data_IF_696958159604
#
_entry.id   IF_696958159604
#
_cell.length_a   1.000
_cell.length_b   1.000
_cell.length_c   1.000
_cell.angle_alpha   90.00
_cell.angle_beta   90.00
_cell.angle_gamma   90.00
#
_symmetry.space_group_name_H-M   'P 1'
#
loop_
_entity.id
_entity.type
_entity.pdbx_description
1 polymer ?
#
# COMPACT_ATOMS: atom_id res chain seq x y z
N UNK A 1 2.15 65.19 49.87
CA UNK A 1 2.49 64.78 48.44
C UNK A 1 3.82 63.23 48.88
N UNK A 2 3.34 62.53 48.45
CA UNK A 2 4.19 60.88 48.36
C UNK A 2 5.38 60.37 47.09
N UNK A 3 6.46 60.95 47.51
CA UNK A 3 7.58 61.23 45.99
C UNK A 3 7.68 59.37 45.75
N UNK A 4 7.54 58.90 44.45
CA UNK A 4 7.96 57.31 44.40
C UNK A 4 9.28 57.10 44.30
N UNK A 5 9.80 55.67 44.60
CA UNK A 5 10.69 55.63 45.72
C UNK A 5 11.41 55.42 44.01
N UNK A 6 13.19 55.58 43.95
CA UNK A 6 13.94 55.40 42.36
C UNK A 6 13.79 53.68 42.26
N UNK A 7 13.74 53.43 41.26
CA UNK A 7 13.72 51.95 40.39
C UNK A 7 14.47 51.18 41.10
N UNK A 8 14.21 49.92 41.38
CA UNK A 8 15.70 49.25 42.01
C UNK A 8 16.20 48.36 40.96
N UNK A 9 17.63 48.93 40.98
CA UNK A 9 18.57 48.27 40.37
C UNK A 9 18.83 46.76 40.07
N UNK A 10 18.37 46.59 39.12
CA UNK A 10 17.92 44.59 38.71
C UNK A 10 19.84 44.38 38.08
N UNK A 11 19.97 43.94 38.77
CA UNK A 11 21.33 42.88 39.09
C UNK A 11 21.57 42.62 37.59
N UNK A 12 22.41 43.09 37.17
CA UNK A 12 22.46 42.02 35.51
C UNK A 12 23.13 39.92 36.09
N UNK A 13 22.21 39.30 35.77
CA UNK A 13 21.81 38.23 36.01
C UNK A 13 23.45 37.52 35.29
N UNK A 14 24.12 37.43 35.83
CA UNK A 14 25.61 37.03 35.75
C UNK A 14 25.31 35.72 34.97
N UNK A 15 25.76 35.46 34.22
CA UNK A 15 25.43 34.44 32.97
C UNK A 15 26.85 34.02 32.92
N UNK A 16 27.19 32.94 34.21
CA UNK A 16 27.99 31.84 34.16
C UNK A 16 28.45 31.19 32.49
N UNK A 17 29.67 31.68 32.15
CA UNK A 17 30.02 31.31 31.41
C UNK A 17 30.27 29.97 30.88
N UNK A 18 29.76 29.21 29.42
CA UNK A 18 29.49 27.57 29.69
C UNK A 18 30.88 27.10 29.33
N UNK A 19 31.38 26.20 29.82
CA UNK A 19 32.39 25.19 29.19
C UNK A 19 32.41 25.18 27.70
N UNK A 20 34.06 25.38 27.19
CA UNK A 20 34.11 24.67 26.34
C UNK A 20 33.98 23.35 25.49
N UNK A 21 33.89 23.20 24.02
CA UNK A 21 34.10 22.18 23.59
C UNK A 21 36.10 21.69 22.99
N UNK A 22 36.50 21.28 24.12
CA UNK A 22 37.95 20.77 23.68
C UNK A 22 38.22 20.13 21.95
N UNK A 23 39.07 19.75 21.49
CA UNK A 23 38.96 18.70 20.05
C UNK A 23 38.50 17.61 20.15
N UNK A 24 37.84 17.09 18.94
CA UNK A 24 37.49 15.71 19.31
C UNK A 24 39.07 14.79 18.94
N UNK A 25 39.18 13.75 20.20
CA UNK A 25 40.31 12.60 19.80
C UNK A 25 40.26 12.11 18.24
N UNK A 26 41.08 11.43 18.33
CA UNK A 26 41.02 10.21 17.39
C UNK A 26 39.97 9.43 16.75
N UNK A 27 39.00 8.71 16.23
CA UNK A 27 38.39 7.58 16.14
C UNK A 27 39.14 6.43 16.57
N UNK A 28 38.24 5.58 17.02
CA UNK A 28 38.89 3.98 17.52
C UNK A 28 38.49 2.96 16.17
N UNK A 29 39.23 2.05 16.28
CA UNK A 29 38.91 0.82 15.73
C UNK A 29 37.50 0.66 15.62
N UNK A 30 37.03 0.08 14.47
CA UNK A 30 35.76 -0.61 14.23
C UNK A 30 35.49 -1.76 15.51
N UNK A 31 34.12 -1.41 15.85
CA UNK A 31 33.82 -2.77 16.75
C UNK A 31 33.43 -4.11 15.69
N UNK A 32 33.36 -4.35 14.66
CA UNK A 32 33.31 -5.27 13.95
C UNK A 32 34.79 -5.74 13.03
N UNK A 33 35.19 -6.78 12.91
CA UNK A 33 36.27 -7.38 12.06
C UNK A 33 35.86 -7.18 10.78
N UNK A 34 35.03 -7.70 10.29
CA UNK A 34 34.32 -7.78 8.52
C UNK A 34 32.97 -6.53 8.75
N UNK A 35 32.61 -6.35 7.67
CA UNK A 35 31.09 -5.94 7.31
C UNK A 35 31.06 -4.80 8.34
N UNK A 36 29.57 -4.39 8.60
CA UNK A 36 29.27 -3.01 8.96
C UNK A 36 29.84 -2.65 10.19
N UNK A 37 30.40 -2.11 11.07
CA UNK A 37 30.40 -1.84 12.37
C UNK A 37 30.38 -0.03 13.05
N UNK A 38 31.15 -0.02 14.07
CA UNK A 38 31.12 1.55 14.45
C UNK A 38 32.24 2.20 15.71
N UNK A 39 33.07 2.73 14.83
CA UNK A 39 33.70 3.56 15.03
C UNK A 39 33.57 4.71 16.36
N UNK A 40 34.47 4.76 17.77
CA UNK A 40 33.68 5.81 18.21
C UNK A 40 35.34 6.95 18.53
N UNK A 41 34.40 8.47 18.98
CA UNK A 41 35.42 8.90 18.84
C UNK A 41 35.18 10.06 20.87
N UNK A 42 35.93 10.57 21.26
CA UNK A 42 35.19 11.43 22.39
C UNK A 42 36.59 12.67 22.36
N UNK A 43 35.57 13.42 22.85
CA UNK A 43 35.97 14.96 23.58
C UNK A 43 36.38 15.38 24.92
N UNK A 44 36.87 16.49 25.28
CA UNK A 44 36.66 16.96 26.73
C UNK A 44 35.70 18.13 26.91
N UNK A 45 34.81 18.60 27.92
CA UNK A 45 34.58 19.59 28.22
C UNK A 45 35.34 20.49 29.00
N UNK A 46 36.08 21.55 28.49
CA UNK A 46 37.04 22.84 28.93
C UNK A 46 36.47 23.36 30.32
N UNK A 47 36.09 23.47 30.98
CA UNK A 47 35.22 24.39 31.87
C UNK A 47 36.12 24.46 33.33
N UNK A 48 35.91 25.87 33.78
CA UNK A 48 36.97 26.26 35.14
C UNK A 48 35.46 25.69 36.21
N UNK A 49 35.78 26.28 37.22
CA UNK A 49 34.90 25.46 38.48
C UNK A 49 33.80 26.39 37.93
N UNK A 50 33.71 27.72 37.89
CA UNK A 50 32.62 28.05 37.85
C UNK A 50 31.98 28.32 36.91
N UNK A 51 32.16 27.51 35.86
CA UNK A 51 31.47 27.53 34.43
C UNK A 51 30.83 26.53 34.51
N UNK A 52 28.78 26.70 33.87
CA UNK A 52 28.88 25.66 33.79
C UNK A 52 29.01 24.20 32.64
N UNK A 53 28.29 22.86 32.61
CA UNK A 53 28.95 21.95 32.02
C UNK A 53 28.61 22.16 30.36
N UNK A 54 29.39 21.80 29.34
CA UNK A 54 29.08 21.98 27.79
C UNK A 54 28.00 21.27 27.12
N UNK A 55 26.93 21.65 26.37
CA UNK A 55 25.93 21.50 25.80
C UNK A 55 26.43 20.63 25.35
N UNK A 56 25.53 19.05 24.86
CA UNK A 56 25.51 18.18 24.23
C UNK A 56 26.62 16.88 24.30
N UNK A 57 26.82 15.92 23.39
CA UNK A 57 27.22 14.63 23.85
C UNK A 57 28.93 15.02 24.34
N UNK A 58 29.38 13.93 24.80
CA UNK A 58 31.16 13.98 25.10
C UNK A 58 31.38 13.18 23.51
N UNK A 59 30.52 12.25 23.47
CA UNK A 59 31.17 10.81 23.01
C UNK A 59 30.10 11.00 21.49
N UNK A 60 31.10 10.50 20.12
CA UNK A 60 30.27 10.53 19.01
C UNK A 60 31.01 8.94 18.46
N UNK A 61 29.49 8.70 17.80
CA UNK A 61 29.72 7.25 16.99
C UNK A 61 29.96 7.33 15.55
N UNK A 62 30.50 6.70 14.33
CA UNK A 62 30.81 6.78 13.02
C UNK A 62 30.37 5.28 12.45
N UNK A 63 29.64 5.46 11.44
CA UNK A 63 29.79 3.89 10.85
C UNK A 63 30.87 3.32 10.27
N UNK A 64 31.01 2.36 10.51
CA UNK A 64 32.37 1.57 9.14
C UNK A 64 32.23 0.13 8.90
N UNK A 65 31.93 0.80 7.11
CA UNK A 65 32.08 -0.02 6.28
C UNK A 65 33.68 -1.06 6.43
N UNK A 66 33.92 -2.28 6.51
CA UNK A 66 34.82 -3.11 6.35
C UNK A 66 34.67 -4.03 5.25
N UNK A 67 35.60 -4.86 4.49
CA UNK A 67 35.26 -5.99 3.55
C UNK A 67 34.35 -7.16 3.82
N UNK A 68 33.29 -7.34 3.55
CA UNK A 68 32.09 -8.61 3.40
C UNK A 68 33.05 -9.72 4.30
N UNK A 69 31.76 -10.17 5.15
CA UNK A 69 32.44 -11.17 6.01
C UNK A 69 32.61 -12.37 5.17
N UNK A 70 33.19 -13.53 5.47
CA UNK A 70 33.45 -14.53 4.69
C UNK A 70 32.30 -15.75 4.32
N UNK A 71 31.86 -16.08 3.17
CA UNK A 71 30.48 -17.22 3.13
C UNK A 71 30.36 -17.77 4.00
N UNK A 72 29.17 -18.06 4.43
CA UNK A 72 29.19 -19.00 5.54
C UNK A 72 28.90 -17.75 6.88
N UNK A 73 29.48 -16.61 7.47
CA UNK A 73 29.79 -16.02 8.51
C UNK A 73 28.46 -16.18 9.16
N UNK A 74 28.46 -16.26 10.53
CA UNK A 74 27.34 -16.27 11.33
C UNK A 74 26.80 -15.09 12.31
N UNK A 75 25.94 -14.26 11.80
CA UNK A 75 25.18 -12.85 11.73
C UNK A 75 25.97 -12.45 13.70
N UNK A 76 26.32 -11.26 13.39
CA UNK A 76 27.11 -10.33 14.62
C UNK A 76 26.16 -11.13 16.11
N UNK A 77 24.72 -11.09 15.70
CA UNK A 77 23.59 -10.82 16.85
C UNK A 77 23.66 -12.36 17.42
N UNK A 78 23.46 -13.30 16.89
CA UNK A 78 23.81 -14.76 16.50
C UNK A 78 24.74 -15.15 17.04
N UNK A 79 25.82 -14.68 16.81
CA UNK A 79 27.12 -14.79 17.23
C UNK A 79 27.09 -14.86 18.94
N UNK A 80 26.29 -13.74 19.30
CA UNK A 80 26.23 -12.74 20.58
C UNK A 80 25.40 -13.83 21.60
N UNK A 81 24.62 -14.33 20.70
CA UNK A 81 23.80 -15.04 21.10
C UNK A 81 24.62 -16.93 21.82
N UNK A 82 24.99 -17.56 20.51
CA UNK A 82 25.81 -18.53 20.53
C UNK A 82 26.87 -18.21 21.73
N UNK A 83 26.98 -17.42 22.33
CA UNK A 83 28.26 -17.34 23.25
C UNK A 83 27.58 -17.72 24.96
N UNK A 84 26.28 -17.97 24.80
CA UNK A 84 25.39 -18.88 26.10
C UNK A 84 24.86 -20.12 25.74
N UNK A 85 25.18 -20.64 24.69
CA UNK A 85 24.66 -22.29 24.39
C UNK A 85 25.14 -22.74 25.37
N UNK A 86 24.80 -24.05 25.77
CA UNK A 86 25.03 -24.66 26.70
C UNK A 86 25.05 -24.60 28.33
N UNK A 87 25.42 -22.75 28.20
CA UNK A 87 25.89 -22.51 29.56
C UNK A 87 24.40 -22.30 30.72
N UNK A 88 24.70 -22.43 31.89
CA UNK A 88 23.43 -22.75 32.84
C UNK A 88 22.76 -20.98 32.68
N UNK A 89 21.82 -20.82 32.49
CA UNK A 89 20.74 -19.11 32.80
C UNK A 89 20.80 -19.39 34.37
N UNK A 90 20.71 -17.90 35.04
CA UNK A 90 20.60 -17.75 36.17
C UNK A 90 18.81 -18.49 36.92
N UNK A 91 18.51 -18.92 37.38
CA UNK A 91 17.47 -19.63 37.48
C UNK A 91 16.96 -21.04 37.26
N UNK A 92 17.69 -21.45 35.91
CA UNK A 92 17.16 -22.27 35.22
C UNK A 92 18.80 -23.64 34.76
N UNK A 93 18.15 -24.83 35.42
CA UNK A 93 18.84 -26.15 35.44
C UNK A 93 18.88 -26.68 34.45
N UNK A 94 18.38 -26.34 33.23
CA UNK A 94 18.61 -26.81 31.57
C UNK A 94 19.48 -25.95 30.74
N UNK A 95 20.26 -26.91 30.45
CA UNK A 95 21.03 -26.62 28.95
C UNK A 95 20.38 -26.07 27.64
N UNK A 96 20.24 -24.63 27.06
CA UNK A 96 19.22 -24.29 25.98
C UNK A 96 20.67 -23.97 24.98
N UNK A 97 20.10 -23.87 23.66
CA UNK A 97 20.72 -23.38 22.51
C UNK A 97 19.71 -21.86 22.37
N UNK A 98 21.02 -21.08 21.65
CA UNK A 98 20.17 -19.32 21.63
C UNK A 98 20.08 -19.17 20.18
N UNK A 99 19.05 -18.55 19.76
CA UNK A 99 18.93 -17.71 18.68
C UNK A 99 18.53 -15.96 18.78
N UNK A 100 18.66 -15.07 17.90
CA UNK A 100 18.32 -14.28 18.20
C UNK A 100 16.93 -13.74 18.38
N UNK A 101 16.39 -12.67 19.30
CA UNK A 101 14.83 -12.52 19.08
C UNK A 101 14.57 -10.98 19.24
N UNK A 102 13.59 -10.61 18.34
CA UNK A 102 13.44 -9.00 17.86
C UNK A 102 12.39 -8.86 18.18
N UNK A 103 11.31 -9.82 19.09
CA UNK A 103 10.21 -8.92 19.25
C UNK A 103 10.19 -8.61 21.02
N UNK A 104 11.18 -8.18 21.67
CA UNK A 104 11.20 -7.82 22.72
C UNK A 104 10.97 -6.21 22.48
N UNK A 105 10.42 -5.63 24.04
CA UNK A 105 10.47 -4.16 23.74
C UNK A 105 11.85 -3.03 23.39
N UNK A 106 12.98 -3.67 23.50
CA UNK A 106 14.33 -3.28 23.92
C UNK A 106 14.80 -3.91 22.52
N UNK A 107 14.76 -3.45 21.38
CA UNK A 107 15.74 -4.18 20.66
C UNK A 107 17.16 -4.28 20.05
N UNK A 108 17.69 -3.63 21.21
CA UNK A 108 19.66 -3.46 21.93
C UNK A 108 19.84 -3.90 23.36
N UNK A 109 18.60 -4.46 23.48
CA UNK A 109 19.04 -5.97 24.70
C UNK A 109 19.34 -7.18 23.62
N UNK A 110 20.66 -7.72 24.50
CA UNK A 110 20.62 -9.17 23.99
C UNK A 110 19.48 -10.38 24.40
N UNK A 111 18.33 -10.43 23.85
CA UNK A 111 17.53 -10.73 23.83
C UNK A 111 17.54 -11.96 22.64
N UNK A 112 17.59 -13.40 22.95
CA UNK A 112 17.91 -14.60 22.96
C UNK A 112 16.84 -15.46 22.87
N UNK A 113 15.85 -16.19 21.78
CA UNK A 113 15.27 -17.15 22.02
C UNK A 113 15.53 -18.95 22.16
N UNK A 114 15.54 -19.34 23.23
CA UNK A 114 15.60 -20.97 23.37
C UNK A 114 14.69 -22.33 22.03
N UNK A 115 15.68 -22.33 21.43
CA UNK A 115 15.26 -22.97 20.46
C UNK A 115 14.44 -24.30 21.15
N UNK A 116 13.10 -24.49 20.59
CA UNK A 116 12.36 -25.40 20.92
C UNK A 116 11.46 -25.36 22.42
N UNK A 117 11.63 -23.96 22.55
CA UNK A 117 10.84 -23.63 23.64
C UNK A 117 10.18 -22.09 23.30
N UNK A 118 9.25 -21.47 24.01
CA UNK A 118 8.45 -20.58 24.13
C UNK A 118 8.89 -18.89 25.04
N UNK A 119 9.93 -19.10 25.22
CA UNK A 119 10.41 -18.00 25.77
C UNK A 119 12.00 -17.81 25.38
N UNK A 120 12.29 -16.26 25.97
CA UNK A 120 13.49 -15.50 25.62
C UNK A 120 14.15 -15.10 27.24
N UNK A 121 15.68 -15.13 26.76
CA UNK A 121 15.86 -14.71 28.04
C UNK A 121 17.12 -13.24 27.58
N UNK A 122 17.24 -12.14 28.64
CA UNK A 122 17.89 -10.97 27.86
C UNK A 122 19.71 -10.68 28.52
N UNK A 123 20.21 -11.24 27.57
CA UNK A 123 21.52 -11.19 28.68
C UNK A 123 22.38 -10.10 28.30
N UNK A 124 21.65 -9.13 29.30
CA UNK A 124 22.40 -7.67 28.71
C UNK A 124 21.91 -7.00 27.23
N UNK A 125 23.19 -5.90 27.44
CA UNK A 125 22.83 -5.11 26.35
C UNK A 125 23.89 -5.83 24.99
N UNK A 126 23.74 -5.89 23.47
CA UNK A 126 24.21 -6.36 22.50
C UNK A 126 25.48 -5.38 22.16
N UNK A 127 26.57 -5.85 21.44
CA UNK A 127 27.78 -5.03 20.90
C UNK A 127 27.76 -3.79 20.09
N UNK A 128 28.26 -2.51 20.53
CA UNK A 128 27.77 -1.67 19.94
C UNK A 128 28.30 -1.58 18.30
N UNK A 129 27.20 -1.53 17.50
CA UNK A 129 27.85 -1.58 15.78
C UNK A 129 26.77 -3.12 15.75
N UNK A 130 26.06 -3.62 16.41
CA UNK A 130 25.08 -4.84 16.30
C UNK A 130 23.86 -4.10 15.52
N UNK A 131 23.91 -4.61 14.57
CA UNK A 131 22.11 -4.31 13.60
C UNK A 131 20.68 -4.32 14.47
N UNK A 132 20.04 -3.22 14.77
CA UNK A 132 19.08 -3.67 15.53
C UNK A 132 17.83 -4.48 15.07
N UNK A 133 17.41 -4.65 13.41
CA UNK A 133 16.81 -5.89 12.70
C UNK A 133 17.24 -6.28 12.11
N UNK A 134 16.93 -7.73 11.82
CA UNK A 134 17.42 -8.11 9.97
C UNK A 134 17.11 -7.46 8.74
N UNK A 135 17.95 -6.87 8.24
CA UNK A 135 17.54 -5.94 7.17
C UNK A 135 17.94 -4.65 7.78
N UNK A 136 17.66 -4.01 8.36
CA UNK A 136 17.92 -2.79 9.47
C UNK A 136 19.54 -2.15 8.79
N UNK A 137 19.52 -1.10 8.13
CA UNK A 137 20.68 -0.11 8.56
C UNK A 137 21.03 0.63 9.78
N UNK A 138 20.05 0.57 10.56
CA UNK A 138 20.11 0.98 11.91
C UNK A 138 21.12 0.37 12.67
N UNK A 139 22.18 0.38 13.91
CA UNK A 139 22.73 -0.31 14.65
C UNK A 139 22.62 0.59 15.68
N UNK A 140 22.63 -0.75 17.02
CA UNK A 140 23.05 -0.60 18.77
C UNK A 140 24.06 0.19 18.62
N UNK A 141 23.87 1.26 19.28
CA UNK A 141 24.84 1.65 20.52
C UNK A 141 24.50 2.02 21.76
N UNK A 142 25.26 1.43 22.74
CA UNK A 142 24.90 2.01 24.43
C UNK A 142 23.40 1.51 25.02
N UNK A 143 22.88 0.41 23.93
CA UNK A 143 21.61 0.21 24.40
C UNK A 143 20.27 0.60 23.42
N UNK A 144 21.02 1.54 22.55
CA UNK A 144 19.76 2.38 22.01
C UNK A 144 20.37 1.75 20.37
N UNK A 145 18.84 2.00 19.84
CA UNK A 145 18.93 1.70 17.85
C UNK A 145 19.02 3.12 17.52
N UNK A 146 19.85 3.68 16.79
CA UNK A 146 20.66 4.48 15.91
C UNK A 146 20.93 4.67 14.70
N UNK A 147 20.34 5.29 13.92
CA UNK A 147 20.55 5.40 12.52
C UNK A 147 21.69 6.00 12.20
N UNK A 148 22.32 5.28 10.60
CA UNK A 148 23.21 6.10 9.95
C UNK A 148 23.09 7.31 9.20
N UNK A 149 23.66 8.85 10.02
CA UNK A 149 23.76 10.14 9.35
C UNK A 149 24.00 9.65 7.56
N UNK A 150 24.08 10.27 6.94
CA UNK A 150 25.37 11.06 6.04
C UNK A 150 26.21 11.69 5.63
N UNK A 151 26.55 12.17 6.80
CA UNK A 151 27.88 11.81 6.75
C UNK A 151 28.58 11.03 7.64
N UNK A 152 27.85 9.88 7.98
CA UNK A 152 28.32 8.24 8.25
C UNK A 152 28.19 8.65 9.99
N UNK A 153 27.67 9.60 10.85
CA UNK A 153 27.85 9.69 12.12
C UNK A 153 26.43 9.01 12.42
N UNK A 154 26.49 8.04 13.96
CA UNK A 154 24.98 7.60 14.43
C UNK A 154 24.50 9.02 15.50
N UNK A 155 23.49 8.78 15.37
CA UNK A 155 22.33 9.48 16.77
C UNK A 155 22.69 11.67 16.52
N UNK A 156 22.99 11.64 15.87
CA UNK A 156 22.94 12.60 15.32
C UNK A 156 20.67 12.72 14.87
N UNK A 157 20.31 13.82 14.98
CA UNK A 157 19.15 13.35 14.83
C UNK A 157 17.98 14.09 13.62
N UNK A 158 19.12 14.13 12.86
CA UNK A 158 18.66 13.95 11.28
C UNK A 158 18.40 12.23 11.24
N UNK A 159 17.04 11.56 11.27
CA UNK A 159 16.97 10.46 10.70
C UNK A 159 17.83 10.51 8.84
N UNK A 160 18.11 9.65 8.62
CA UNK A 160 18.22 9.22 6.83
C UNK A 160 17.39 9.84 5.93
N UNK A 161 17.84 11.18 5.61
CA UNK A 161 17.28 11.65 5.16
C UNK A 161 17.15 11.26 3.51
N UNK A 162 16.12 10.76 3.75
CA UNK A 162 15.73 9.29 2.32
C UNK A 162 16.25 9.72 0.99
N UNK A 163 17.12 9.17 0.50
CA UNK A 163 18.00 9.44 -0.68
C UNK A 163 19.00 8.67 -1.27
N UNK A 164 19.33 7.60 -1.81
CA UNK A 164 20.23 6.49 -1.82
C UNK A 164 21.81 6.51 -2.43
N UNK A 165 21.98 7.96 -2.22
CA UNK A 165 23.19 8.60 -2.20
C UNK A 165 23.59 10.04 -0.88
N UNK A 166 24.81 9.79 -0.16
CA UNK A 166 25.08 10.88 0.32
C UNK A 166 26.21 11.18 0.04
N UNK A 167 25.74 12.69 -0.56
CA UNK A 167 26.51 13.62 -1.37
C UNK A 167 26.42 14.07 -2.63
N UNK A 168 26.26 15.30 -3.08
CA UNK A 168 26.75 16.15 -2.40
C UNK A 168 26.15 17.91 -3.12
N UNK A 169 25.94 18.63 -2.42
CA UNK A 169 24.94 19.92 -2.72
C UNK A 169 23.66 20.27 -1.83
N UNK A 170 23.02 21.08 -2.43
CA UNK A 170 22.10 21.80 -1.30
C UNK A 170 20.61 21.50 -2.19
N UNK A 171 19.91 20.60 -1.41
CA UNK A 171 18.80 20.22 -1.63
C UNK A 171 18.36 19.10 -2.69
N UNK A 172 19.17 18.01 -2.55
CA UNK A 172 19.77 16.75 -3.54
C UNK A 172 18.28 16.26 -3.26
N UNK A 173 16.66 16.12 -2.83
CA UNK A 173 15.79 15.38 -2.66
C UNK A 173 14.44 15.90 -2.51
N UNK A 174 13.57 15.45 -2.96
CA UNK A 174 12.24 15.83 -2.81
C UNK A 174 11.34 15.23 -1.98
N UNK A 175 10.82 15.47 -0.69
CA UNK A 175 9.85 14.89 0.09
C UNK A 175 8.22 14.68 -0.57
N UNK A 176 7.77 13.59 -1.19
CA UNK A 176 6.35 13.44 -1.33
C UNK A 176 5.36 13.44 0.23
N UNK A 177 5.01 14.29 0.81
CA UNK A 177 3.68 13.37 1.75
C UNK A 177 2.62 14.21 1.68
N UNK A 178 1.34 13.36 1.20
CA UNK A 178 0.23 13.60 0.83
C UNK A 178 -1.49 12.78 1.14
N UNK A 179 -2.62 13.30 1.52
CA UNK A 179 -3.60 13.26 2.26
C UNK A 179 -4.59 13.32 0.99
N UNK A 180 -4.91 11.89 0.35
CA UNK A 180 -5.86 11.36 -0.58
C UNK A 180 -7.27 11.62 0.50
N UNK A 181 -8.24 12.53 0.09
CA UNK A 181 -9.23 13.00 0.45
C UNK A 181 -10.05 12.82 -0.50
N UNK A 182 -10.29 12.67 -1.62
CA UNK A 182 -11.59 12.54 -2.63
C UNK A 182 -12.69 11.70 -2.36
N UNK A 183 -14.02 12.15 -1.71
CA UNK A 183 -14.86 11.59 -1.54
C UNK A 183 -16.26 11.29 -2.75
N UNK A 184 -15.91 11.87 -3.66
CA UNK A 184 -17.02 11.95 -5.15
C UNK A 184 -17.03 10.71 -5.80
N UNK A 185 -17.64 9.51 -5.36
CA UNK A 185 -18.20 8.54 -6.38
C UNK A 185 -19.29 9.02 -7.02
N UNK A 186 -19.17 9.86 -7.83
CA UNK A 186 -20.34 11.21 -8.70
C UNK A 186 -20.43 10.29 -9.40
N UNK A 187 -20.55 8.74 -9.51
CA UNK A 187 -21.44 7.52 -10.25
C UNK A 187 -21.00 6.79 -9.15
N UNK A 188 -21.82 5.55 -9.10
CA UNK A 188 -21.84 4.58 -7.63
C UNK A 188 -20.52 3.41 -8.59
N UNK A 189 -19.35 3.95 -9.10
CA UNK A 189 -18.14 3.06 -9.42
C UNK A 189 -17.65 2.17 -8.36
N UNK A 190 -18.12 0.40 -8.10
CA UNK A 190 -17.19 0.32 -7.22
C UNK A 190 -15.93 -0.36 -8.00
N UNK A 191 -14.69 -0.09 -7.49
CA UNK A 191 -13.61 -0.51 -8.32
C UNK A 191 -11.99 -0.01 -7.64
N UNK A 192 -11.08 -0.27 -7.81
CA UNK A 192 -9.84 0.28 -7.31
C UNK A 192 -9.74 2.01 -8.14
N UNK A 193 -9.93 2.56 -7.15
CA UNK A 193 -9.81 4.36 -7.27
C UNK A 193 -8.58 4.19 -6.85
N UNK A 194 -7.57 5.38 -8.35
CA UNK A 194 -6.23 5.15 -8.35
C UNK A 194 -5.90 6.39 -6.86
N UNK A 195 -5.21 6.26 -6.14
CA UNK A 195 -4.64 7.16 -4.63
C UNK A 195 -3.28 8.04 -5.29
N UNK A 196 -2.61 6.96 -5.72
CA UNK A 196 -1.51 7.87 -6.02
C UNK A 196 -0.15 7.36 -7.02
N UNK A 197 0.34 7.42 -7.90
CA UNK A 197 1.90 6.84 -8.69
C UNK A 197 3.15 7.25 -8.12
N UNK A 198 3.74 6.24 -7.13
CA UNK A 198 4.73 6.15 -6.86
C UNK A 198 6.00 6.01 -8.08
N UNK A 199 6.87 7.07 -8.51
CA UNK A 199 7.72 6.61 -9.04
C UNK A 199 9.00 5.85 -9.01
N UNK A 200 9.56 5.06 -10.24
CA UNK A 200 10.94 4.65 -9.75
C UNK A 200 11.84 5.50 -9.10
N UNK A 201 12.80 5.07 -8.67
CA UNK A 201 14.08 5.51 -7.36
C UNK A 201 12.83 6.30 -6.18
N UNK A 202 12.13 5.67 -6.28
CA UNK A 202 11.27 6.25 -5.07
C UNK A 202 11.62 5.60 -3.69
N UNK A 203 12.22 6.13 -2.73
CA UNK A 203 12.25 5.42 -1.35
C UNK A 203 11.96 5.93 -0.28
N UNK A 204 11.66 4.69 0.95
CA UNK A 204 11.11 4.64 1.98
C UNK A 204 9.67 5.04 1.94
N UNK A 205 9.07 4.50 0.88
CA UNK A 205 7.65 4.47 0.91
C UNK A 205 6.63 3.70 1.93
N UNK A 206 5.83 4.33 2.31
CA UNK A 206 4.75 4.71 3.10
C UNK A 206 3.30 5.33 2.92
N UNK A 207 2.43 4.21 2.62
CA UNK A 207 1.22 4.35 2.63
C UNK A 207 0.64 3.62 4.16
N UNK A 208 -0.53 4.93 4.57
CA UNK A 208 -1.59 4.25 5.76
C UNK A 208 -2.53 4.72 5.15
N UNK A 209 -3.89 3.70 5.67
CA UNK A 209 -5.36 4.03 5.62
C UNK A 209 -5.85 3.58 7.18
N UNK A 210 -6.57 4.07 7.30
CA UNK A 210 -7.14 3.63 8.93
C UNK A 210 -8.78 3.62 8.49
N UNK A 211 -9.21 3.06 8.06
CA UNK A 211 -10.76 2.27 7.42
C UNK A 211 -11.14 1.03 6.92
N UNK A 212 -12.05 0.39 6.71
CA UNK A 212 -12.91 -0.55 6.26
C UNK A 212 -12.44 -1.13 5.03
N UNK A 213 -11.67 0.31 4.68
CA UNK A 213 -10.96 -0.18 2.46
C UNK A 213 -9.93 -1.11 3.02
N UNK A 214 -9.71 -1.36 1.43
CA UNK A 214 -8.39 -2.12 0.74
C UNK A 214 -7.40 -1.26 0.13
N UNK A 215 -6.44 -1.05 0.38
CA UNK A 215 -5.64 -0.62 -0.26
C UNK A 215 -4.88 -1.45 -1.53
N UNK A 216 -4.80 -1.29 -2.31
CA UNK A 216 -3.69 -2.25 -3.46
C UNK A 216 -2.92 -1.65 -4.19
N UNK A 217 -1.71 -2.46 -4.84
CA UNK A 217 -0.60 -2.10 -5.22
C UNK A 217 -0.60 -2.52 -6.58
N UNK A 218 0.09 -1.87 -7.97
CA UNK A 218 -0.28 -2.63 -8.85
C UNK A 218 1.30 -1.75 -9.88
N UNK A 219 1.54 -2.78 -10.53
CA UNK A 219 2.46 -2.53 -11.22
C UNK A 219 2.41 -1.61 -12.56
N UNK A 220 3.76 -0.91 -13.30
CA UNK A 220 3.42 -0.33 -14.35
C UNK A 220 2.77 -1.07 -15.85
N UNK A 221 2.87 -2.63 -15.88
CA UNK A 221 2.49 -3.26 -16.55
C UNK A 221 0.85 -3.81 -16.53
N UNK A 222 0.37 -3.26 -15.26
CA UNK A 222 -1.16 -3.71 -14.85
C UNK A 222 -1.15 -4.74 -13.62
N UNK A 223 -0.11 -5.57 -13.56
CA UNK A 223 -0.28 -6.65 -12.58
C UNK A 223 -0.16 -6.01 -11.14
N UNK A 224 -1.25 -6.90 -10.86
CA UNK A 224 -1.41 -6.21 -8.75
C UNK A 224 -0.32 -7.30 -8.39
N UNK A 225 0.04 -6.84 -7.56
CA UNK A 225 1.52 -7.09 -6.59
C UNK A 225 0.55 -7.59 -5.19
N UNK A 226 -0.13 -6.93 -4.84
CA UNK A 226 -1.02 -6.66 -3.17
C UNK A 226 -2.25 -6.22 -3.00
N UNK A 227 -2.81 -7.13 -3.23
CA UNK A 227 -4.49 -6.61 -3.05
C UNK A 227 -5.06 -6.46 -4.86
N UNK A 228 -6.54 -6.82 -5.13
CA UNK A 228 -6.69 -6.73 -6.48
C UNK A 228 -7.31 -8.09 -6.89
N UNK A 229 -7.56 -8.22 -8.43
CA UNK A 229 -8.47 -9.38 -9.08
C UNK A 229 -10.23 -9.83 -8.47
N UNK A 230 -10.41 -9.19 -7.38
CA UNK A 230 -10.85 -9.09 -6.23
C UNK A 230 -10.96 -10.34 -5.17
N UNK A 231 -9.09 -10.30 -4.68
CA UNK A 231 -8.56 -11.26 -3.50
C UNK A 231 -7.99 -10.05 -2.48
N UNK A 232 -8.55 -9.99 -1.19
CA UNK A 232 -7.47 -9.63 -0.52
C UNK A 232 -6.34 -10.90 -0.04
N UNK A 233 -5.23 -10.09 -0.03
CA UNK A 233 -4.16 -10.75 0.97
C UNK A 233 -3.81 -10.63 1.93
N UNK A 234 -3.01 -11.72 2.31
CA UNK A 234 -2.63 -11.93 3.73
C UNK A 234 -1.18 -11.02 4.10
N UNK A 235 -1.12 -10.12 5.31
CA UNK A 235 -0.70 -9.67 5.92
C UNK A 235 0.68 -10.30 5.78
N UNK A 236 2.10 -9.78 5.35
CA UNK A 236 3.90 -10.37 4.92
C UNK A 236 4.10 -9.21 4.37
N UNK A 237 5.34 -9.59 3.67
CA UNK A 237 6.52 -9.51 2.79
C UNK A 237 5.93 -9.65 1.98
N UNK A 238 5.67 -8.71 0.49
CA UNK A 238 6.07 -9.50 -0.93
C UNK A 238 6.63 -8.46 -1.97
N UNK A 239 6.92 -8.71 -3.10
CA UNK A 239 8.04 -8.42 -3.77
C UNK A 239 7.62 -7.42 -4.92
N UNK A 240 8.34 -5.98 -4.50
CA UNK A 240 7.53 -5.26 -5.86
C UNK A 240 8.46 -3.89 -6.42
N UNK A 241 8.66 -3.88 -7.58
CA UNK A 241 9.71 -3.13 -8.21
C UNK A 241 11.15 -3.25 -7.48
N UNK A 242 11.30 -4.46 -7.43
CA UNK A 242 12.65 -4.38 -6.98
C UNK A 242 13.00 -4.34 -5.55
N UNK A 243 12.70 -4.08 -4.96
CA UNK A 243 12.26 -4.17 -3.13
C UNK A 243 10.98 -4.68 -2.41
N UNK A 244 11.74 -4.83 -1.39
CA UNK A 244 10.79 -5.84 -0.80
C UNK A 244 9.56 -4.55 0.36
N UNK A 245 7.95 -5.00 -0.03
CA UNK A 245 6.92 -3.95 0.46
C UNK A 245 6.35 -5.31 1.69
N UNK A 246 6.43 -4.99 2.76
CA UNK A 246 5.68 -5.22 3.86
C UNK A 246 4.63 -4.55 4.23
N UNK A 247 3.50 -5.06 3.80
CA UNK A 247 1.86 -5.15 3.96
C UNK A 247 1.35 -5.70 5.47
N UNK A 248 0.93 -4.38 6.29
CA UNK A 248 0.24 -4.92 7.38
C UNK A 248 -1.50 -4.60 7.63
N UNK A 249 -1.94 -5.42 8.19
CA UNK A 249 -3.20 -4.87 8.51
C UNK A 249 -3.41 -5.25 10.16
N UNK A 250 -3.98 -4.20 10.56
CA UNK A 250 -4.57 -4.04 12.50
C UNK A 250 -5.81 -4.69 12.75
N UNK A 251 -5.94 -5.00 14.06
CA UNK A 251 -7.22 -5.63 14.21
C UNK A 251 -8.37 -4.31 14.65
N UNK A 252 -7.85 -3.32 14.31
CA UNK A 252 -8.44 -1.78 14.73
C UNK A 252 -8.86 -1.56 13.09
N UNK A 253 -8.61 -1.84 12.26
CA UNK A 253 -8.78 -1.64 11.10
C UNK A 253 -7.48 -1.30 10.02
N UNK A 254 -6.55 -0.65 10.61
CA UNK A 254 -5.50 0.29 10.11
C UNK A 254 -4.44 -0.59 9.28
N UNK A 255 -4.20 0.12 8.07
CA UNK A 255 -3.67 -0.94 7.52
C UNK A 255 -2.37 -0.22 6.44
N UNK A 256 -1.41 -0.54 6.24
CA UNK A 256 -0.15 -0.17 5.67
C UNK A 256 0.49 -0.90 4.88
N UNK A 257 1.43 -0.14 3.98
CA UNK A 257 1.80 -0.27 3.23
C UNK A 257 3.23 0.58 3.38
N UNK A 258 4.28 -0.63 3.64
CA UNK A 258 5.91 0.11 3.66
C UNK A 258 6.91 -0.65 2.55
N UNK A 259 7.78 0.14 2.52
CA UNK A 259 8.92 -0.25 1.40
C UNK A 259 10.21 0.56 1.40
N UNK A 260 11.47 -0.14 1.66
CA UNK A 260 12.52 0.91 1.74
C UNK A 260 12.88 1.48 0.55
N UNK A 261 12.02 0.73 -1.05
CA UNK A 261 13.14 1.21 -2.14
C UNK A 261 14.62 1.05 -2.46
N UNK A 262 15.49 1.28 -2.95
CA UNK A 262 14.78 2.22 -4.46
C UNK A 262 13.56 1.19 -5.17
N UNK A 263 12.93 1.95 -6.03
CA UNK A 263 11.97 1.26 -6.70
C UNK A 263 12.70 1.35 -8.23
N UNK A 264 12.76 -0.03 -8.94
CA UNK A 264 13.02 0.01 -10.08
C UNK A 264 12.08 0.24 -11.25
N UNK A 265 11.01 0.52 -10.92
CA UNK A 265 9.77 0.89 -11.76
C UNK A 265 8.63 1.58 -11.32
N UNK A 266 7.96 2.59 -12.01
CA UNK A 266 6.60 2.83 -11.79
C UNK A 266 5.61 1.85 -11.05
N UNK A 267 5.67 2.19 -9.94
CA UNK A 267 3.77 1.68 -8.92
C UNK A 267 2.64 2.54 -9.00
N UNK A 268 1.70 2.00 -8.73
CA UNK A 268 0.16 2.64 -8.50
C UNK A 268 -0.39 1.99 -7.40
N UNK A 269 -0.62 2.68 -6.34
CA UNK A 269 -1.34 3.06 -5.26
C UNK A 269 -2.95 3.21 -5.99
N UNK A 270 -3.49 2.50 -4.96
CA UNK A 270 -5.53 2.21 -5.48
C UNK A 270 -6.26 1.62 -4.29
N UNK A 271 -7.05 2.39 -3.89
CA UNK A 271 -7.92 1.90 -2.95
C UNK A 271 -9.32 1.32 -3.61
N UNK A 272 -9.89 0.13 -2.75
CA UNK A 272 -11.40 -0.57 -2.94
C UNK A 272 -11.83 0.46 -2.20
N UNK A 273 -12.71 1.31 -1.68
CA UNK A 273 -13.73 1.53 -1.50
C UNK A 273 -14.86 0.94 -1.02
N UNK A 274 -14.74 0.03 0.57
CA UNK A 274 -15.82 0.03 1.25
C UNK A 274 -16.80 0.70 2.10
N UNK A 275 -16.10 2.10 2.81
CA UNK A 275 -16.77 3.52 3.71
C UNK A 275 -16.50 4.48 2.86
N UNK A 276 -16.85 5.48 3.46
CA UNK A 276 -16.07 6.87 2.46
C UNK A 276 -14.69 6.64 2.96
N UNK A 277 -13.91 7.34 2.41
CA UNK A 277 -12.23 7.76 2.83
C UNK A 277 -11.96 9.01 3.79
N UNK A 278 -11.78 8.08 4.88
CA UNK A 278 -11.67 9.02 6.04
C UNK A 278 -10.04 9.79 5.50
N UNK A 279 -9.45 9.50 4.78
CA UNK A 279 -8.10 10.53 4.39
C UNK A 279 -7.21 9.34 4.32
N UNK A 280 -6.35 8.91 3.03
CA UNK A 280 -5.07 7.87 2.83
C UNK A 280 -4.08 8.59 2.81
N UNK A 281 -3.12 8.35 4.04
CA UNK A 281 -1.79 9.22 3.93
C UNK A 281 -0.62 8.37 2.87
N UNK A 282 -0.06 9.08 2.91
CA UNK A 282 0.92 8.58 1.66
C UNK A 282 2.83 9.51 1.93
N UNK A 283 3.51 8.81 2.30
CA UNK A 283 4.80 9.55 1.93
C UNK A 283 5.91 8.49 1.48
N UNK A 284 6.33 9.73 0.33
CA UNK A 284 7.82 8.63 0.07
C UNK A 284 8.94 9.84 -0.48
N UNK A 285 10.27 9.40 -0.57
CA UNK A 285 11.00 10.47 -1.30
C UNK A 285 11.92 10.26 -2.54
N UNK A 286 12.02 11.15 -3.41
CA UNK A 286 12.53 11.16 -5.01
C UNK A 286 13.58 12.06 -4.69
N UNK A 287 14.87 11.44 -5.98
CA UNK A 287 16.02 12.28 -6.37
C UNK A 287 15.33 13.81 -7.15
N UNK A 288 15.85 14.79 -6.86
CA UNK A 288 15.80 16.03 -7.36
C UNK A 288 16.23 15.36 -9.00
N UNK A 289 16.18 15.77 -10.13
CA UNK A 289 16.52 15.25 -11.20
C UNK A 289 15.75 14.53 -12.22
N UNK A 290 15.07 14.07 -11.60
CA UNK A 290 13.87 13.16 -12.31
C UNK A 290 12.94 13.75 -12.95
N UNK A 291 12.41 13.21 -14.30
CA UNK A 291 11.96 14.24 -15.00
C UNK A 291 10.22 14.72 -14.73
N UNK A 292 10.06 15.17 -13.78
CA UNK A 292 8.68 16.39 -13.09
C UNK A 292 7.44 16.46 -14.30
N UNK A 293 7.70 15.92 -15.85
CA UNK A 293 6.91 15.82 -16.93
C UNK A 293 5.51 15.04 -16.25
N UNK A 294 5.21 14.45 -15.43
CA UNK A 294 3.90 14.24 -15.08
C UNK A 294 3.37 14.19 -13.75
N UNK A 295 4.04 15.19 -13.04
CA UNK A 295 3.43 15.54 -11.58
C UNK A 295 2.58 16.46 -11.18
N UNK A 296 2.66 17.35 -12.45
CA UNK A 296 1.31 18.82 -12.77
C UNK A 296 0.64 18.11 -14.01
N UNK A 297 -0.81 18.28 -13.73
CA UNK A 297 -1.84 17.58 -14.28
C UNK A 297 -2.07 16.72 -15.33
N UNK A 298 -2.98 15.90 -14.81
CA UNK A 298 -4.87 15.67 -15.21
C UNK A 298 -5.76 15.82 -14.04
N UNK A 299 -5.79 17.27 -14.13
CA UNK A 299 -7.26 17.81 -13.64
C UNK A 299 -8.40 18.71 -14.60
N UNK A 300 -9.23 18.25 -14.44
CA UNK A 300 -10.24 19.03 -15.47
C UNK A 300 -9.51 18.80 -16.79
N UNK A 301 -9.68 18.41 -17.97
CA UNK A 301 -9.40 18.56 -19.28
C UNK A 301 -10.95 19.38 -19.94
N UNK A 302 -10.36 21.00 -19.61
CA UNK A 302 -11.24 21.84 -20.05
C UNK A 302 -12.66 22.19 -20.59
N UNK A 303 -13.64 22.43 -19.72
CA UNK A 303 -14.86 23.23 -20.11
C UNK A 303 -14.47 24.84 -20.00
N UNK A 304 -15.08 25.93 -21.01
CA UNK A 304 -15.32 26.79 -21.15
C UNK A 304 -15.92 27.56 -20.02
N UNK A 305 -15.50 28.93 -20.02
CA UNK A 305 -16.22 29.77 -18.73
C UNK A 305 -17.21 29.98 -19.67
N UNK A 306 -18.29 30.59 -19.32
CA UNK A 306 -19.36 32.32 -19.10
C UNK A 306 -18.83 33.14 -18.52
N UNK A 307 -18.74 34.43 -18.33
CA UNK A 307 -18.72 35.21 -17.45
C UNK A 307 -20.13 36.15 -16.73
N UNK A 308 -20.18 36.04 -15.52
CA UNK A 308 -20.34 37.76 -14.66
C UNK A 308 -21.90 37.66 -14.57
N UNK A 309 -22.15 37.81 -13.49
CA UNK A 309 -23.25 38.82 -12.61
C UNK A 309 -24.89 38.70 -13.00
N UNK A 310 -25.45 39.38 -12.28
CA UNK A 310 -26.88 39.53 -11.87
C UNK A 310 -27.66 39.10 -11.04
N UNK A 311 -28.83 39.90 -10.42
CA UNK A 311 -30.18 39.66 -9.60
C UNK A 311 -31.43 40.74 -9.75
N UNK A 312 -32.22 40.11 -9.60
CA UNK A 312 -33.40 38.52 -9.29
C UNK A 312 -34.53 38.59 -9.90
N UNK A 313 -35.72 38.52 -8.80
CA UNK A 313 -37.15 37.81 -9.99
C UNK A 313 -38.11 38.64 -10.07
N UNK A 314 -39.30 38.49 -10.57
CA UNK A 314 -40.51 37.13 -10.42
C UNK A 314 -41.05 36.57 -12.01
N UNK A 315 -42.53 36.25 -11.97
CA UNK A 315 -43.76 35.69 -10.89
C UNK A 315 -44.25 34.72 -11.23
N UNK A 316 -44.64 33.98 -10.33
CA UNK A 316 -46.13 33.06 -9.78
C UNK A 316 -46.72 32.70 -11.61
N UNK A 317 -47.32 30.97 -11.15
CA UNK A 317 -48.08 30.19 -11.14
C UNK A 317 -49.53 29.92 -12.08
N UNK A 318 -50.19 29.37 -12.39
CA UNK A 318 -50.94 28.15 -11.45
C UNK A 318 -51.25 26.55 -12.06
N UNK A 319 -51.46 26.19 -11.17
CA UNK A 319 -52.38 24.46 -11.03
C UNK A 319 -53.30 23.87 -11.62
N UNK A 320 -53.47 22.74 -12.17
CA UNK A 320 -54.76 21.98 -11.58
C UNK A 320 -54.42 20.49 -10.84
N UNK A 321 -55.49 20.41 -10.15
CA UNK A 321 -55.88 18.69 -9.18
C UNK A 321 -55.15 17.58 -10.00
N UNK A 322 -54.92 16.67 -9.16
CA UNK A 322 -55.41 15.52 -8.24
C UNK A 322 -56.57 14.36 -9.02
N UNK A 323 -56.59 12.73 -8.56
CA UNK A 323 -56.75 12.67 -7.49
C UNK A 323 -55.81 11.47 -6.98
N UNK A 324 -56.44 10.32 -6.14
CA UNK A 324 -55.25 9.88 -4.57
C UNK A 324 -54.89 8.63 -4.62
N UNK A 325 -53.73 8.33 -3.35
CA UNK A 325 -53.26 7.16 -3.20
C UNK A 325 -53.90 6.20 -2.66
N UNK A 326 -54.48 4.74 -3.34
CA UNK A 326 -54.24 4.31 -2.29
C UNK A 326 -53.35 3.10 -1.59
N UNK A 327 -53.81 3.24 -0.03
CA UNK A 327 -52.78 2.73 0.84
C UNK A 327 -52.89 0.98 0.82
N UNK A 328 -51.97 0.13 0.99
CA UNK A 328 -51.96 -0.71 1.64
C UNK A 328 -50.98 -1.19 2.12
N UNK A 329 -50.43 -2.55 3.22
CA UNK A 329 -49.48 -2.40 4.27
C UNK A 329 -48.20 -2.80 3.59
N UNK A 330 -47.05 -2.15 4.43
CA UNK A 330 -46.09 -2.83 4.61
C UNK A 330 -46.19 -4.34 5.25
N UNK A 331 -45.64 -5.71 4.61
CA UNK A 331 -44.85 -6.93 5.55
C UNK A 331 -43.97 -7.84 4.70
N UNK A 332 -42.98 -7.74 5.70
CA UNK A 332 -41.20 -8.31 5.35
C UNK A 332 -41.39 -9.26 6.42
N UNK A 333 -40.27 -10.19 5.75
CA UNK A 333 -40.09 -11.25 5.12
C UNK A 333 -40.24 -12.44 5.84
N UNK A 334 -40.79 -13.50 4.69
CA UNK A 334 -40.20 -14.97 4.71
C UNK A 334 -39.39 -15.00 3.84
N UNK A 335 -38.09 -16.19 4.26
CA UNK A 335 -37.20 -16.18 3.35
C UNK A 335 -37.99 -17.40 2.28
N UNK A 336 -37.73 -17.47 0.59
CA UNK A 336 -37.57 -18.17 -0.10
C UNK A 336 -37.25 -19.96 0.25
N UNK A 337 -37.60 -20.84 0.90
CA UNK A 337 -36.88 -22.21 1.11
C UNK A 337 -36.16 -22.41 -0.28
N UNK A 338 -34.71 -22.83 0.36
CA UNK A 338 -33.72 -23.46 -0.83
C UNK A 338 -34.50 -24.77 -1.57
N UNK A 339 -34.38 -25.07 -2.95
CA UNK A 339 -34.34 -25.80 -3.99
C UNK A 339 -33.67 -27.31 -2.90
N UNK A 340 -34.40 -28.67 -3.35
CA UNK A 340 -33.24 -29.79 -2.33
C UNK A 340 -32.11 -29.99 -3.62
N UNK A 341 -30.84 -30.39 -3.22
CA UNK A 341 -30.12 -30.73 -3.72
C UNK A 341 -29.87 -31.49 -4.77
N UNK A 342 -29.80 -31.07 -6.13
CA UNK A 342 -29.23 -32.28 -7.11
C UNK A 342 -27.86 -32.24 -6.77
N UNK A 343 -27.79 -33.55 -6.40
CA UNK A 343 -25.97 -34.40 -6.21
C UNK A 343 -25.81 -34.32 -7.67
N UNK A 344 -24.59 -34.27 -7.63
CA UNK A 344 -23.69 -33.72 -8.66
C UNK A 344 -23.35 -35.28 -9.37
N UNK A 345 -24.21 -35.18 -10.52
CA UNK A 345 -23.83 -36.24 -11.39
C UNK A 345 -22.65 -36.07 -12.75
N UNK A 346 -21.38 -37.09 -12.31
CA UNK A 346 -20.35 -36.66 -13.11
C UNK A 346 -20.50 -37.39 -14.90
N UNK A 347 -20.69 -35.91 -15.73
CA UNK A 347 -20.77 -36.55 -17.21
C UNK A 347 -20.96 -36.07 -18.09
N UNK A 348 -19.98 -35.38 -19.12
CA UNK A 348 -20.73 -34.91 -20.80
C UNK A 348 -21.20 -33.48 -20.44
N UNK A 349 -20.38 -32.56 -20.47
CA UNK A 349 -20.58 -30.95 -20.76
C UNK A 349 -21.64 -30.91 -22.08
N UNK A 350 -22.97 -30.63 -21.88
CA UNK A 350 -23.85 -30.40 -23.31
C UNK A 350 -23.42 -29.33 -24.42
N UNK A 351 -23.77 -28.92 -25.10
CA UNK A 351 -23.72 -28.23 -26.16
C UNK A 351 -23.94 -26.75 -25.75
N UNK A 352 -23.34 -25.92 -25.23
CA UNK A 352 -23.28 -24.75 -25.16
C UNK A 352 -24.48 -23.66 -26.30
N UNK A 353 -26.01 -23.20 -25.83
CA UNK A 353 -26.89 -22.66 -27.01
C UNK A 353 -26.43 -20.88 -26.57
N UNK A 354 -25.87 -20.46 -27.92
CA UNK A 354 -25.27 -19.33 -27.59
C UNK A 354 -27.03 -18.80 -28.43
N UNK A 355 -27.05 -16.60 -27.96
CA UNK A 355 -28.68 -16.42 -28.35
C UNK A 355 -28.33 -16.13 -29.94
N UNK A 356 -29.69 -16.14 -30.46
CA UNK A 356 -29.88 -16.09 -31.84
C UNK A 356 -30.75 -15.14 -32.63
N UNK A 357 -30.53 -14.54 -33.38
CA UNK A 357 -31.89 -13.16 -33.64
C UNK A 357 -31.17 -11.93 -33.13
N UNK A 358 -31.60 -10.78 -34.30
CA UNK A 358 -31.33 -9.58 -33.74
C UNK A 358 -31.92 -9.25 -32.54
N UNK A 359 -33.23 -9.53 -31.89
CA UNK A 359 -34.18 -9.09 -30.65
C UNK A 359 -32.98 -9.35 -29.89
N UNK A 360 -32.46 -10.91 -29.44
CA UNK A 360 -31.88 -11.13 -28.17
C UNK A 360 -30.38 -10.66 -28.36
N UNK A 361 -30.09 -10.09 -29.43
CA UNK A 361 -28.51 -9.14 -29.22
C UNK A 361 -28.78 -8.12 -28.51
N UNK A 362 -30.40 -7.17 -28.82
CA UNK A 362 -30.58 -6.07 -28.66
C UNK A 362 -31.31 -6.15 -27.26
N UNK A 363 -31.50 -7.16 -26.74
CA UNK A 363 -32.11 -7.65 -25.68
C UNK A 363 -30.51 -7.81 -24.73
N UNK A 364 -29.65 -8.57 -24.90
CA UNK A 364 -28.24 -9.10 -23.72
C UNK A 364 -27.80 -7.31 -23.96
N UNK A 365 -27.56 -6.69 -25.39
CA UNK A 365 -26.70 -5.17 -24.91
C UNK A 365 -27.50 -4.36 -23.93
N UNK A 366 -28.51 -4.23 -24.12
CA UNK A 366 -29.61 -3.04 -23.14
C UNK A 366 -29.47 -4.26 -21.69
N UNK A 367 -29.41 -5.44 -21.51
CA UNK A 367 -29.39 -5.71 -20.11
C UNK A 367 -28.14 -6.05 -19.88
N UNK A 368 -26.82 -6.54 -20.45
CA UNK A 368 -25.66 -6.28 -19.54
C UNK A 368 -25.47 -4.87 -18.89
N UNK A 369 -24.33 -5.27 -18.01
CA UNK A 369 -23.61 -4.24 -17.51
C UNK A 369 -22.31 -4.00 -18.11
N UNK A 370 -21.79 -4.56 -18.94
CA UNK A 370 -20.31 -4.76 -19.60
C UNK A 370 -20.62 -5.32 -21.00
N UNK A 371 -20.40 -4.74 -22.08
CA UNK A 371 -20.05 -4.85 -23.48
C UNK A 371 -18.84 -4.70 -24.35
N UNK A 372 -18.11 -5.55 -24.86
CA UNK A 372 -16.88 -5.35 -24.85
C UNK A 372 -16.30 -6.51 -25.91
N UNK A 373 -15.29 -6.06 -27.14
CA UNK A 373 -14.36 -7.02 -27.61
C UNK A 373 -12.85 -7.33 -26.72
N UNK A 374 -13.39 -8.54 -26.52
CA UNK A 374 -11.96 -8.81 -25.45
C UNK A 374 -11.42 -10.22 -26.63
N UNK A 375 -9.81 -9.95 -26.15
CA UNK A 375 -8.86 -11.36 -26.59
C UNK A 375 -8.48 -11.83 -25.05
N UNK A 376 -8.47 -13.16 -25.52
CA UNK A 376 -8.76 -14.44 -24.38
C UNK A 376 -7.20 -14.66 -24.04
N UNK A 377 -6.67 -14.42 -23.09
CA UNK A 377 -5.35 -14.90 -22.58
C UNK A 377 -4.99 -16.03 -22.00
N UNK A 378 -5.78 -16.36 -20.93
CA UNK A 378 -5.57 -17.22 -20.23
C UNK A 378 -7.48 -17.88 -20.23
N UNK A 379 -7.57 -19.64 -19.58
CA UNK A 379 -8.69 -19.76 -18.87
C UNK A 379 -7.94 -20.58 -17.85
N UNK A 380 -8.63 -20.68 -16.45
CA UNK A 380 -8.09 -21.69 -15.68
C UNK A 380 -10.11 -22.13 -14.66
N UNK A 381 -9.71 -23.19 -14.15
CA UNK A 381 -10.94 -23.92 -13.04
C UNK A 381 -10.65 -23.43 -11.69
N UNK A 382 -11.23 -22.73 -11.13
CA UNK A 382 -11.71 -22.64 -9.79
C UNK A 382 -13.00 -22.60 -9.23
N UNK A 383 -12.34 -23.28 -7.92
CA UNK A 383 -13.85 -24.18 -7.75
C UNK A 383 -14.59 -25.09 -8.44
N UNK A 384 -15.59 -24.88 -8.53
CA UNK A 384 -16.98 -25.21 -9.33
C UNK A 384 -16.89 -24.54 -11.13
N UNK A 385 -16.31 -23.39 -11.22
CA UNK A 385 -16.40 -22.30 -12.20
C UNK A 385 -15.27 -22.25 -12.67
N UNK A 386 -15.00 -21.25 -13.88
CA UNK A 386 -14.64 -21.05 -14.92
C UNK A 386 -13.94 -19.38 -15.20
N UNK A 387 -12.75 -19.50 -14.97
CA UNK A 387 -11.78 -17.87 -14.70
C UNK A 387 -11.64 -17.62 -15.81
N UNK A 388 -12.32 -16.63 -16.70
CA UNK A 388 -10.54 -16.16 -18.40
C UNK A 388 -9.99 -14.95 -17.53
N UNK A 389 -8.78 -15.02 -17.87
CA UNK A 389 -7.94 -13.67 -18.35
C UNK A 389 -8.27 -13.05 -19.44
N UNK A 390 -8.39 -11.60 -19.62
CA UNK A 390 -9.03 -11.37 -21.08
C UNK A 390 -8.14 -10.34 -21.37
N UNK A 391 -8.24 -9.97 -22.27
CA UNK A 391 -7.51 -8.33 -22.78
C UNK A 391 -8.84 -7.56 -23.20
N UNK A 392 -9.08 -6.14 -22.98
CA UNK A 392 -10.00 -5.55 -23.38
C UNK A 392 -9.15 -5.36 -24.82
N UNK A 393 -10.27 -5.23 -25.73
CA UNK A 393 -9.60 -4.75 -26.57
C UNK A 393 -10.51 -3.52 -27.46
N UNK A 394 -11.80 -3.44 -27.16
CA UNK A 394 -12.62 -2.18 -27.16
C UNK A 394 -13.89 -2.16 -26.57
N UNK A 395 -14.08 -1.28 -25.62
CA UNK A 395 -15.31 -1.17 -24.58
C UNK A 395 -16.67 -0.86 -25.93
N UNK A 396 -17.43 -1.10 -26.33
CA UNK A 396 -18.59 -0.67 -26.85
C UNK A 396 -19.80 -0.16 -25.28
N UNK A 397 -19.79 -1.19 -24.48
CA UNK A 397 -20.93 -0.02 -23.46
C UNK A 397 -20.67 -0.66 -22.22
N UNK A 398 -20.34 0.01 -21.12
CA UNK A 398 -19.74 -0.08 -19.82
C UNK A 398 -20.90 0.88 -18.51
N UNK A 399 -21.22 -0.13 -17.79
CA UNK A 399 -22.23 1.01 -16.54
C UNK A 399 -21.18 1.02 -15.35
N UNK A 400 -19.56 0.12 -15.44
CA UNK A 400 -18.72 0.07 -14.31
C UNK A 400 -17.32 0.49 -15.08
N UNK A 401 -16.37 0.84 -14.11
CA UNK A 401 -15.22 1.07 -15.09
C UNK A 401 -14.20 -0.51 -15.06
N UNK A 402 -13.86 -0.82 -16.86
CA UNK A 402 -13.26 -1.73 -17.35
C UNK A 402 -11.46 -1.40 -17.53
N UNK A 403 -10.39 -2.00 -16.54
CA UNK A 403 -9.23 -2.41 -16.88
C UNK A 403 -8.58 -2.70 -18.33
N UNK A 404 -7.23 -2.67 -18.81
CA UNK A 404 -7.19 -3.59 -19.89
C UNK A 404 -7.00 -4.70 -19.80
N UNK A 405 -6.61 -5.44 -18.26
CA UNK A 405 -7.00 -6.94 -18.01
C UNK A 405 -8.12 -7.25 -17.56
N UNK A 406 -8.98 -8.30 -17.24
CA UNK A 406 -10.23 -8.27 -16.97
C UNK A 406 -10.43 -9.39 -16.79
N UNK A 407 -11.07 -9.86 -15.54
CA UNK A 407 -11.63 -11.55 -15.39
C UNK A 407 -12.95 -11.81 -15.17
N UNK A 408 -12.87 -12.41 -16.45
CA UNK A 408 -14.54 -13.45 -16.94
C UNK A 408 -14.78 -14.43 -16.45
N UNK A 409 -15.75 -14.15 -15.82
CA UNK A 409 -16.05 -15.64 -14.97
C UNK A 409 -17.27 -16.69 -15.15
N UNK A 410 -17.11 -17.68 -15.78
CA UNK A 410 -18.54 -18.70 -16.11
C UNK A 410 -18.75 -18.96 -14.96
N UNK A 411 -20.34 -19.42 -14.43
CA UNK A 411 -20.67 -20.60 -13.26
C UNK A 411 -20.62 -21.91 -14.01
N UNK A 412 -20.11 -22.36 -14.50
CA UNK A 412 -19.81 -23.62 -14.90
C UNK A 412 -18.58 -24.24 -15.24
N UNK A 413 -17.77 -25.39 -14.78
CA UNK A 413 -16.52 -26.12 -15.16
C UNK A 413 -17.12 -26.38 -16.49
N UNK A 414 -17.90 -26.12 -16.74
CA UNK A 414 -17.86 -26.73 -18.15
C UNK A 414 -17.48 -25.57 -19.66
N UNK A 415 -17.76 -24.30 -18.72
CA UNK A 415 -17.13 -22.93 -19.50
C UNK A 415 -17.92 -22.92 -20.74
N UNK A 416 -18.96 -23.02 -20.46
CA UNK A 416 -20.20 -22.17 -21.43
C UNK A 416 -20.71 -20.82 -21.45
N UNK A 417 -20.63 -19.86 -21.95
CA UNK A 417 -20.43 -20.17 -23.28
C UNK A 417 -18.87 -20.38 -23.99
N UNK A 418 -18.60 -21.15 -24.53
CA UNK A 418 -16.82 -21.73 -24.96
C UNK A 418 -16.15 -20.49 -25.30
N UNK A 419 -15.08 -20.06 -24.72
CA UNK A 419 -14.14 -19.10 -25.09
C UNK A 419 -12.80 -19.90 -25.16
N UNK A 420 -11.99 -19.22 -26.63
CA UNK A 420 -10.76 -20.36 -26.83
C UNK A 420 -9.38 -18.89 -26.42
N UNK A 421 -8.82 -19.51 -25.90
CA UNK A 421 -7.27 -18.87 -25.77
C UNK A 421 -6.87 -18.04 -27.18
N UNK A 422 -5.86 -17.12 -27.13
CA UNK A 422 -5.69 -16.32 -28.42
C UNK A 422 -6.90 -15.42 -29.03
N UNK A 423 -8.06 -16.25 -29.47
CA UNK A 423 -8.75 -15.96 -29.71
C UNK A 423 -9.61 -14.67 -29.58
N UNK A 424 -9.99 -13.68 -30.46
CA UNK A 424 -11.21 -12.50 -29.90
C UNK A 424 -12.65 -12.66 -30.27
N UNK A 425 -13.52 -12.47 -29.41
CA UNK A 425 -14.91 -12.49 -28.68
C UNK A 425 -15.61 -10.81 -28.37
N UNK A 426 -16.91 -10.84 -28.91
CA UNK A 426 -17.58 -9.99 -28.53
C UNK A 426 -18.30 -10.28 -27.08
N UNK A 427 -17.98 -9.84 -26.04
CA UNK A 427 -18.82 -10.40 -24.64
C UNK A 427 -19.70 -9.48 -23.89
N UNK A 428 -20.57 -10.02 -23.92
CA UNK A 428 -22.29 -8.88 -22.40
C UNK A 428 -22.34 -9.63 -21.86
N UNK A 429 -21.70 -9.22 -20.50
CA UNK A 429 -21.77 -9.62 -19.13
C UNK A 429 -22.46 -8.74 -18.18
N UNK A 430 -22.44 -9.45 -17.26
CA UNK A 430 -23.21 -8.83 -15.72
C UNK A 430 -22.29 -8.64 -14.92
N UNK A 431 -22.58 -7.40 -14.19
CA UNK A 431 -21.76 -7.50 -12.80
C UNK A 431 -22.58 -8.45 -11.18
N UNK A 432 -22.20 -9.60 -11.31
CA UNK A 432 -22.03 -10.10 -10.11
C UNK A 432 -21.63 -9.69 -8.64
N UNK A 433 -22.62 -9.26 -7.53
CA UNK A 433 -22.23 -9.18 -6.29
C UNK A 433 -22.85 -10.16 -5.63
N UNK A 434 -21.79 -10.57 -4.27
CA UNK A 434 -22.28 -11.58 -3.34
C UNK A 434 -23.11 -10.44 -2.22
N UNK A 435 -23.83 -11.02 -1.62
CA UNK A 435 -24.95 -10.75 -0.48
C UNK A 435 -24.12 -10.10 0.26
N UNK A 436 -22.87 -10.56 0.71
CA UNK A 436 -22.08 -9.97 1.97
C UNK A 436 -20.88 -9.05 1.05
N UNK A 437 -20.73 -8.60 -0.18
CA UNK A 437 -20.31 -7.61 -0.67
C UNK A 437 -18.91 -7.69 -1.33
N UNK A 438 -18.47 -8.84 -0.39
CA UNK A 438 -17.22 -9.44 -0.16
C UNK A 438 -16.41 -10.10 -2.43
N UNK A 439 -17.92 -10.43 -2.63
CA UNK A 439 -17.32 -10.62 -4.27
C UNK A 439 -17.76 -9.74 -4.83
N UNK A 440 -17.22 -9.10 -6.02
CA UNK A 440 -17.88 -8.17 -6.84
C UNK A 440 -17.03 -8.43 -8.33
N UNK A 441 -17.71 -9.24 -9.26
CA UNK A 441 -16.86 -9.48 -10.80
C UNK A 441 -17.90 -9.61 -11.78
N UNK A 442 -17.19 -9.49 -12.86
CA UNK A 442 -17.67 -9.71 -14.35
C UNK A 442 -18.23 -11.42 -14.72
N UNK A 443 -19.42 -11.35 -14.54
CA UNK A 443 -20.29 -12.67 -14.97
C UNK A 443 -21.03 -12.83 -16.28
N UNK A 444 -19.84 -14.05 -16.86
CA UNK A 444 -20.21 -14.22 -18.36
C UNK A 444 -21.67 -15.24 -18.09
N UNK A 445 -23.05 -14.79 -17.68
CA UNK A 445 -23.78 -16.03 -17.84
C UNK A 445 -24.28 -16.84 -19.12
N UNK A 446 -24.59 -18.16 -18.29
CA UNK A 446 -24.16 -19.50 -19.50
C UNK A 446 -25.07 -19.52 -20.81
N UNK A 447 -25.89 -18.61 -20.48
CA UNK A 447 -26.80 -18.52 -21.76
C UNK A 447 -26.63 -16.63 -22.33
N UNK A 448 -25.27 -16.49 -21.90
CA UNK A 448 -25.02 -14.51 -22.29
C UNK A 448 -24.31 -14.62 -23.18
N UNK A 449 -23.95 -13.77 -23.99
CA UNK A 449 -23.31 -13.02 -25.27
C UNK A 449 -22.38 -13.38 -25.51
N UNK A 450 -21.66 -14.36 -26.25
CA UNK A 450 -20.30 -14.84 -26.59
C UNK A 450 -20.47 -14.68 -27.70
N UNK A 451 -19.97 -14.09 -28.68
CA UNK A 451 -19.45 -13.96 -30.26
C UNK A 451 -17.83 -14.03 -30.81
N UNK A 452 -17.32 -14.76 -31.33
CA UNK A 452 -15.95 -14.79 -32.43
C UNK A 452 -15.92 -13.26 -32.81
N UNK A 453 -15.17 -12.67 -32.79
CA UNK A 453 -15.62 -10.74 -33.12
C UNK A 453 -14.85 -11.29 -35.01
N UNK A 454 -15.57 -10.64 -35.32
CA UNK A 454 -15.57 -10.33 -36.87
C UNK A 454 -16.21 -8.78 -37.62
N UNK A 455 -15.58 -8.49 -38.27
CA UNK A 455 -16.05 -7.01 -38.94
C UNK A 455 -17.66 -6.94 -39.48
N UNK A 456 -18.22 -8.33 -39.24
CA UNK A 456 -19.39 -8.34 -39.42
C UNK A 456 -20.39 -8.26 -37.83
N UNK A 457 -19.47 -8.87 -36.80
CA UNK A 457 -20.11 -8.84 -35.54
C UNK A 457 -20.26 -7.64 -35.14
N UNK A 458 -19.06 -6.62 -35.58
CA UNK A 458 -18.60 -5.12 -35.24
C UNK A 458 -19.98 -4.39 -35.75
N UNK A 459 -20.79 -4.57 -36.84
CA UNK A 459 -21.41 -3.66 -37.04
C UNK A 459 -22.82 -4.14 -36.86
N UNK A 460 -23.07 -5.48 -36.27
CA UNK A 460 -24.23 -5.81 -36.15
C UNK A 460 -24.72 -5.32 -33.98
N UNK A 461 -23.18 -5.32 -33.17
CA UNK A 461 -23.26 -4.97 -32.38
C UNK A 461 -23.62 -3.49 -32.04
N UNK A 462 -23.23 -2.60 -33.09
CA UNK A 462 -22.72 -0.97 -32.73
C UNK A 462 -24.16 -1.06 -33.70
N UNK A 463 -25.41 -1.73 -34.63
CA UNK A 463 -26.05 -1.44 -34.73
C UNK A 463 -27.21 -1.50 -33.23
N UNK A 464 -26.81 -2.65 -32.27
CA UNK A 464 -27.45 -3.17 -31.23
C UNK A 464 -27.50 -1.62 -30.39
N UNK A 465 -26.34 -1.08 -29.73
CA UNK A 465 -25.82 0.35 -29.49
C UNK A 465 -26.88 1.14 -29.65
N UNK A 466 -27.12 1.47 -30.69
CA UNK A 466 -28.22 2.79 -31.15
C UNK A 466 -30.09 1.90 -30.62
N UNK A 467 -29.89 0.83 -30.69
CA UNK A 467 -31.21 0.64 -29.95
C UNK A 467 -31.17 0.53 -28.67
N UNK A 468 -30.05 1.05 -27.56
CA UNK A 468 -30.03 0.93 -26.25
C UNK A 468 -30.00 2.46 -25.24
N UNK A 469 -30.21 3.21 -26.62
CA UNK A 469 -29.54 4.49 -26.52
C UNK A 469 -30.97 5.42 -25.76
N UNK A 470 -32.01 4.67 -25.95
CA UNK A 470 -33.01 6.03 -25.15
C UNK A 470 -33.65 5.05 -23.54
N UNK A 471 -33.42 5.81 -22.36
CA UNK A 471 -34.26 5.16 -21.93
C UNK A 471 -35.81 5.85 -21.79
N UNK A 472 -36.58 5.20 -21.15
CA UNK A 472 -37.97 5.37 -20.62
C UNK A 472 -37.95 5.16 -19.27
#
# INVERSE_FOLDING_TARGET
MWGPEPPTRTRPRRQTAQGAWGPWGPWSACSSSCGDGVALRTRRCLRSAEEEPCTGDQRQYRFCQLQGCPGGSVPFRAMQCSLYDDKPVQGMQTRHRWVPFYGAPNVCDLNCLAVGHNFYYTFGRVLDGTRCRPGSTDLCVGGRCLSVGCDGILGTGTQPRVCSRCGGGQDGCLFVHRLFQDTEPFSGHFGYMNVTKIPAGATNIKVTDKSRNFLALMRSDGRYVLNGDWSIAWPGPYEAAGTQLLYTRSPDGTESLEAPGPTDEDLHVLVLLQEPNPGIEYEFWLPRGHPQHSMVDTSALRQPQPRGAGSPPPAELPLPTVPPRARRPITEPLPPRSPPGVRAAAGRCGRCRPPKGRSQRIQHFCQSDFVFRARILARRSVGQEMRYEVQVVTPYRHRFPMVPREYVWVPDTCGCPTLLGGHEYVLMARRHVNYEHTLNRILLQRDGYARPWSPREERTVRDAERHCAHPQ
#
